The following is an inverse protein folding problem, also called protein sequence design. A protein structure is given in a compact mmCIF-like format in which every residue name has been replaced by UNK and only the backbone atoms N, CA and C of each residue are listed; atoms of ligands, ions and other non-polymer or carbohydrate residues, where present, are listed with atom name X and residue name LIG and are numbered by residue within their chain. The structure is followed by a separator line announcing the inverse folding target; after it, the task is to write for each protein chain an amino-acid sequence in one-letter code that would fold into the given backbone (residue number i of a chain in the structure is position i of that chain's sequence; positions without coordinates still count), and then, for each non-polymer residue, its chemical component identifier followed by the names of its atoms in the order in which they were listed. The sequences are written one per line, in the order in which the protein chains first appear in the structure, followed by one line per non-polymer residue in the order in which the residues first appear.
data_IF_300867468089
#
_entry.id   IF_300867468089
#
_cell.length_a   1.000
_cell.length_b   1.000
_cell.length_c   1.000
_cell.angle_alpha   90.00
_cell.angle_beta   90.00
_cell.angle_gamma   90.00
#
_symmetry.space_group_name_H-M   'P 1'
#
loop_
_entity.id
_entity.type
_entity.pdbx_description
1 polymer ?
#
# COMPACT_ATOMS: atom_id res chain seq x y z
N UNK A 1 6.64 -18.97 -36.18
CA UNK A 1 6.46 -17.96 -37.18
C UNK A 1 5.90 -16.54 -37.32
N UNK A 2 4.38 -17.42 -37.23
CA UNK A 2 3.03 -16.24 -36.88
C UNK A 2 2.81 -16.07 -35.97
N UNK A 3 3.20 -16.37 -34.48
CA UNK A 3 3.16 -15.56 -32.98
C UNK A 3 4.43 -14.77 -33.61
N UNK A 4 5.43 -14.78 -33.59
CA UNK A 4 6.74 -14.17 -33.59
C UNK A 4 6.21 -12.21 -34.16
N UNK A 5 6.21 -12.85 -35.74
CA UNK A 5 5.67 -11.30 -36.24
C UNK A 5 4.06 -10.88 -35.78
N UNK A 6 3.19 -11.83 -35.02
CA UNK A 6 1.96 -10.74 -34.14
C UNK A 6 2.49 -10.60 -32.92
N UNK A 7 3.62 -10.89 -32.45
CA UNK A 7 4.10 -9.78 -31.45
C UNK A 7 5.01 -9.13 -31.95
N UNK A 8 5.58 -9.30 -32.82
CA UNK A 8 6.43 -8.16 -33.40
C UNK A 8 5.91 -6.93 -34.14
N UNK A 9 4.42 -6.92 -34.65
CA UNK A 9 3.64 -6.31 -34.99
C UNK A 9 2.57 -5.43 -33.92
N UNK A 10 2.54 -6.42 -33.03
CA UNK A 10 1.93 -5.48 -31.89
C UNK A 10 3.13 -4.53 -30.59
N UNK A 11 4.39 -5.09 -30.73
CA UNK A 11 5.05 -4.58 -30.12
C UNK A 11 5.78 -3.01 -31.12
N UNK A 12 5.38 -3.14 -32.81
CA UNK A 12 5.69 -1.96 -33.39
C UNK A 12 4.21 -1.17 -33.37
N UNK A 13 3.15 -1.60 -33.31
CA UNK A 13 2.02 -0.99 -33.20
C UNK A 13 1.72 0.45 -31.98
N UNK A 14 2.11 -0.82 -30.60
CA UNK A 14 2.40 0.06 -29.52
C UNK A 14 3.61 1.22 -28.88
N UNK A 15 4.18 0.86 -30.31
CA UNK A 15 5.17 1.97 -30.38
C UNK A 15 5.25 3.14 -30.98
N UNK A 16 3.98 2.93 -32.21
CA UNK A 16 3.29 3.99 -33.03
C UNK A 16 2.11 4.95 -32.20
N UNK A 17 1.54 4.05 -31.47
CA UNK A 17 -0.12 4.91 -30.45
C UNK A 17 0.49 5.75 -29.70
N UNK A 18 2.13 5.62 -29.20
CA UNK A 18 2.39 6.21 -27.60
C UNK A 18 3.23 7.64 -28.07
N UNK A 19 3.13 8.61 -29.39
CA UNK A 19 3.40 9.65 -29.66
C UNK A 19 4.72 9.98 -28.46
N UNK A 20 5.61 8.92 -28.99
CA UNK A 20 7.28 9.18 -28.41
C UNK A 20 7.47 8.46 -27.01
N UNK A 21 6.26 8.27 -26.31
CA UNK A 21 5.90 7.89 -25.15
C UNK A 21 6.53 6.28 -24.53
N UNK A 22 7.00 6.16 -23.66
CA UNK A 22 7.48 4.57 -23.50
C UNK A 22 6.79 4.51 -22.12
N UNK A 23 6.07 3.08 -22.63
CA UNK A 23 5.04 2.41 -21.95
C UNK A 23 5.54 1.48 -20.37
N UNK A 24 5.27 1.49 -19.34
CA UNK A 24 5.89 1.05 -17.69
C UNK A 24 4.66 0.58 -17.54
N UNK A 25 4.61 -0.90 -17.33
CA UNK A 25 3.68 -1.41 -16.66
C UNK A 25 3.93 -2.03 -15.17
N UNK A 26 3.38 -1.29 -14.00
CA UNK A 26 3.38 -1.49 -13.15
C UNK A 26 2.22 -2.37 -11.84
N UNK A 27 2.53 -3.44 -11.92
CA UNK A 27 1.77 -4.28 -10.85
C UNK A 27 1.85 -4.05 -9.25
N UNK A 28 0.43 -3.84 -8.39
CA UNK A 28 0.94 -3.64 -6.93
C UNK A 28 -0.06 -4.41 -6.58
N UNK A 29 -0.33 -4.00 -5.41
CA UNK A 29 -1.70 -3.94 -4.25
C UNK A 29 -2.83 -3.33 -4.42
N UNK A 30 -3.85 -3.63 -4.60
CA UNK A 30 -4.69 -2.34 -5.33
C UNK A 30 -5.18 -1.19 -3.99
N UNK A 31 -4.71 -1.52 -2.91
CA UNK A 31 -4.78 -0.50 -1.49
C UNK A 31 -3.83 0.46 -1.84
N UNK A 32 -2.33 -0.34 -1.77
CA UNK A 32 -1.02 0.65 -1.84
C UNK A 32 -1.08 1.56 -3.55
N UNK A 33 -2.15 0.72 -4.68
CA UNK A 33 -2.02 1.52 -5.80
C UNK A 33 -3.04 2.75 -5.57
N UNK A 34 -4.20 2.79 -4.77
CA UNK A 34 -5.38 3.76 -4.80
C UNK A 34 -4.64 4.97 -3.16
N UNK A 35 -4.36 3.82 -2.24
CA UNK A 35 -3.81 4.86 -1.23
C UNK A 35 -2.44 5.51 -1.04
N UNK A 36 -1.52 5.23 -1.94
CA UNK A 36 0.10 5.73 -1.55
C UNK A 36 0.27 6.06 -3.16
N UNK A 37 0.37 5.28 -4.28
CA UNK A 37 0.88 5.25 -5.66
C UNK A 37 0.04 6.71 -6.45
N UNK A 38 -1.42 5.96 -6.66
CA UNK A 38 -2.16 7.19 -7.24
C UNK A 38 -1.74 8.71 -7.05
N UNK A 39 -2.07 9.19 -5.04
CA UNK A 39 -1.78 10.56 -5.31
C UNK A 39 -0.39 11.19 -5.71
N UNK A 40 0.40 10.17 -6.01
CA UNK A 40 1.91 11.01 -5.98
C UNK A 40 2.24 10.42 -7.92
N UNK A 41 1.39 9.81 -8.83
CA UNK A 41 1.83 9.83 -10.06
C UNK A 41 1.87 11.39 -10.83
N UNK A 42 1.09 12.61 -10.41
CA UNK A 42 0.97 13.33 -10.93
C UNK A 42 2.17 14.49 -10.97
N UNK A 43 3.25 13.81 -9.79
CA UNK A 43 4.44 14.15 -9.63
C UNK A 43 5.71 13.62 -10.77
N UNK A 44 5.14 12.08 -11.16
CA UNK A 44 5.80 11.15 -12.04
C UNK A 44 5.51 12.20 -13.31
N UNK A 45 4.04 12.38 -13.67
CA UNK A 45 3.99 13.08 -14.63
C UNK A 45 4.90 14.44 -15.39
N UNK A 46 4.79 14.71 -14.29
CA UNK A 46 5.74 16.58 -14.41
C UNK A 46 7.04 16.03 -15.02
N UNK A 47 7.64 15.43 -14.27
CA UNK A 47 8.89 15.09 -13.76
C UNK A 47 9.42 14.10 -15.13
N UNK A 48 8.46 13.58 -15.47
CA UNK A 48 8.79 12.36 -16.60
C UNK A 48 7.48 12.06 -17.76
N UNK A 49 7.43 12.96 -18.26
CA UNK A 49 6.14 13.07 -19.46
C UNK A 49 6.38 11.95 -20.34
N UNK A 50 7.35 11.48 -21.00
CA UNK A 50 7.93 10.40 -21.34
C UNK A 50 7.58 9.33 -21.30
N UNK A 51 7.19 9.13 -19.55
CA UNK A 51 6.59 7.81 -19.03
C UNK A 51 4.73 7.60 -19.11
N UNK A 52 4.47 6.86 -19.65
CA UNK A 52 2.96 6.55 -19.86
C UNK A 52 2.77 5.37 -18.53
N UNK A 53 2.92 5.21 -17.14
CA UNK A 53 2.50 3.98 -16.67
C UNK A 53 1.15 3.66 -16.92
N UNK A 54 0.91 2.46 -16.71
CA UNK A 54 -0.28 1.46 -16.84
C UNK A 54 0.06 0.68 -15.50
N UNK A 55 -1.53 0.89 -14.91
CA UNK A 55 -1.19 0.27 -13.44
C UNK A 55 -2.17 -1.21 -13.10
N UNK A 56 -1.50 -2.08 -12.54
CA UNK A 56 -2.22 -3.53 -12.51
C UNK A 56 -2.17 -3.84 -11.17
N UNK A 57 -2.81 -4.34 -10.65
CA UNK A 57 -3.75 -4.47 -9.27
C UNK A 57 -3.78 -6.13 -9.47
N UNK A 58 -3.07 -6.32 -8.40
CA UNK A 58 -3.23 -7.88 -7.62
C UNK A 58 -2.74 -8.45 -6.64
N UNK A 59 -3.37 -8.78 -5.53
CA UNK A 59 -3.03 -9.62 -4.04
C UNK A 59 -1.74 -10.46 -4.22
N UNK A 60 -2.19 -11.27 -5.73
CA UNK A 60 -1.14 -12.86 -5.80
C UNK A 60 0.16 -12.02 -5.94
N UNK A 61 1.09 -13.12 -5.74
CA UNK A 61 2.46 -13.27 -5.54
C UNK A 61 2.83 -13.30 -7.06
N UNK A 62 3.77 -11.86 -7.65
CA UNK A 62 4.08 -11.63 -8.73
C UNK A 62 4.83 -13.11 -9.35
N UNK A 63 4.71 -13.26 -10.92
CA UNK A 63 5.25 -14.29 -11.47
C UNK A 63 5.50 -13.52 -12.81
N UNK A 64 6.88 -12.95 -13.29
CA UNK A 64 6.84 -12.36 -14.51
C UNK A 64 6.89 -12.60 -15.86
N UNK A 65 6.86 -13.61 -15.57
CA UNK A 65 7.11 -15.26 -16.53
C UNK A 65 5.78 -15.11 -17.05
N UNK A 66 4.69 -14.63 -16.29
CA UNK A 66 3.11 -14.87 -16.63
C UNK A 66 2.36 -13.55 -16.84
N UNK A 67 2.91 -12.56 -16.84
CA UNK A 67 2.47 -11.20 -16.26
C UNK A 67 3.21 -10.29 -17.66
N UNK A 68 2.55 -9.57 -18.18
CA UNK A 68 2.94 -7.87 -19.08
C UNK A 68 3.48 -7.15 -18.47
N UNK A 69 3.59 -7.15 -16.91
CA UNK A 69 4.32 -6.38 -15.77
C UNK A 69 5.70 -6.15 -15.96
N UNK A 70 6.09 -5.11 -16.40
CA UNK A 70 7.86 -4.62 -16.24
C UNK A 70 8.28 -4.85 -14.70
N UNK A 71 7.56 -4.16 -13.62
CA UNK A 71 8.04 -3.67 -12.76
C UNK A 71 6.89 -3.90 -11.45
N UNK A 72 6.91 -4.12 -10.28
CA UNK A 72 6.11 -4.55 -9.57
C UNK A 72 6.38 -4.37 -8.03
N UNK A 73 5.09 -3.27 -6.92
CA UNK A 73 5.45 -2.90 -6.09
C UNK A 73 5.22 -4.22 -5.04
N UNK A 74 6.03 -4.79 -4.13
CA UNK A 74 4.89 -5.60 -2.99
C UNK A 74 5.07 -5.53 -1.46
N UNK A 75 4.28 -6.30 -0.95
CA UNK A 75 4.30 -5.85 0.38
C UNK A 75 4.86 -6.99 0.90
N UNK A 76 6.00 -7.41 1.83
CA UNK A 76 5.98 -8.55 2.11
C UNK A 76 7.55 -8.71 3.03
N UNK A 77 8.35 -9.86 2.96
CA UNK A 77 9.30 -9.59 3.73
C UNK A 77 10.67 -9.70 3.25
N UNK A 78 10.71 -9.09 1.31
CA UNK A 78 11.83 -9.08 0.80
C UNK A 78 13.00 -10.02 0.12
N UNK A 79 12.00 -11.32 0.42
CA UNK A 79 12.84 -12.66 -0.24
C UNK A 79 12.35 -12.98 -1.62
N UNK A 80 12.76 -12.45 -2.98
CA UNK A 80 12.55 -12.16 -3.93
C UNK A 80 13.98 -13.13 -4.89
N UNK A 81 14.21 -14.41 -4.24
CA UNK A 81 16.07 -14.13 -5.14
C UNK A 81 16.01 -14.25 -6.32
N UNK A 82 15.57 -14.72 -7.33
CA UNK A 82 15.15 -14.32 -8.88
C UNK A 82 15.30 -13.03 -9.48
N UNK A 83 14.48 -12.15 -8.26
CA UNK A 83 14.59 -10.88 -9.05
C UNK A 83 15.69 -9.48 -8.26
N UNK A 84 15.10 -8.18 -9.34
CA UNK A 84 16.04 -7.21 -9.19
C UNK A 84 14.73 -6.60 -7.56
N UNK A 85 15.44 -6.31 -6.62
CA UNK A 85 14.88 -6.29 -5.22
C UNK A 85 15.57 -5.24 -4.43
N UNK A 86 14.75 -3.79 -3.99
CA UNK A 86 15.17 -2.73 -3.44
C UNK A 86 13.96 -2.24 -2.89
N UNK A 87 14.46 -2.38 -1.08
CA UNK A 87 13.29 -2.00 -0.11
C UNK A 87 13.25 -0.42 -0.46
N UNK A 88 11.88 0.00 0.15
CA UNK A 88 11.17 1.19 -0.44
C UNK A 88 10.74 2.00 1.38
N UNK A 89 10.25 1.41 2.30
CA UNK A 89 9.90 1.83 3.32
C UNK A 89 9.18 0.89 3.97
N UNK A 90 8.86 0.90 5.76
CA UNK A 90 8.35 0.09 6.31
C UNK A 90 7.27 1.28 7.21
N UNK A 91 5.80 0.99 7.17
CA UNK A 91 4.56 0.78 7.89
C UNK A 91 4.51 0.95 8.86
N UNK A 92 4.16 1.84 9.84
CA UNK A 92 3.70 1.66 11.15
C UNK A 92 1.82 1.78 11.55
N UNK A 93 1.24 0.55 12.37
CA UNK A 93 0.36 0.42 12.83
C UNK A 93 -0.54 1.22 13.48
N UNK A 94 -1.27 1.66 13.32
CA UNK A 94 -2.11 1.91 14.64
C UNK A 94 -3.68 2.26 14.62
N UNK A 95 -4.43 2.26 15.54
CA UNK A 95 -5.93 2.64 15.78
C UNK A 95 -6.10 3.91 15.13
N UNK A 96 -7.38 3.90 14.48
CA UNK A 96 -8.06 4.84 13.81
C UNK A 96 -9.54 5.16 13.99
N UNK A 97 -10.20 6.27 13.95
CA UNK A 97 -11.35 6.49 14.12
C UNK A 97 -11.94 7.91 13.35
N UNK A 98 -13.06 7.81 12.68
CA UNK A 98 -13.56 9.13 12.56
C UNK A 98 -13.88 9.74 13.59
N UNK A 99 -13.98 11.31 13.39
CA UNK A 99 -14.38 12.21 14.03
C UNK A 99 -16.04 11.77 14.82
N UNK A 100 -16.92 11.09 13.86
CA UNK A 100 -18.16 11.10 14.05
C UNK A 100 -18.46 9.90 15.22
N UNK A 101 -17.80 8.84 15.51
CA UNK A 101 -17.64 8.09 15.95
C UNK A 101 -17.26 8.63 17.18
N UNK A 102 -15.69 9.27 17.42
CA UNK A 102 -15.34 10.02 18.64
C UNK A 102 -16.62 10.91 19.35
N UNK A 103 -17.03 11.42 18.77
CA UNK A 103 -18.33 12.15 18.98
C UNK A 103 -19.86 11.10 19.90
N UNK A 104 -19.92 10.18 19.19
CA UNK A 104 -20.70 9.32 19.52
C UNK A 104 -19.73 8.10 21.34
N UNK A 105 -19.35 7.57 21.30
CA UNK A 105 -18.44 7.04 21.88
C UNK A 105 -18.00 7.64 22.82
N UNK A 106 -17.09 8.68 22.69
CA UNK A 106 -16.31 9.31 23.88
C UNK A 106 -14.89 9.38 22.84
N UNK A 107 -13.84 10.10 22.89
CA UNK A 107 -12.28 9.70 22.54
C UNK A 107 -11.39 9.02 24.07
N UNK A 108 -11.26 7.50 23.53
CA UNK A 108 -10.05 7.18 24.23
C UNK A 108 -9.05 7.38 24.80
N UNK A 109 -8.92 7.53 26.14
CA UNK A 109 -7.64 7.76 26.92
C UNK A 109 -6.06 6.93 27.00
N UNK A 110 -6.85 5.42 26.84
CA UNK A 110 -5.99 4.44 27.14
C UNK A 110 -6.41 3.15 25.96
N UNK A 111 -5.66 2.63 25.52
CA UNK A 111 -5.85 1.25 24.57
C UNK A 111 -6.79 0.12 25.23
N UNK A 112 -7.07 0.22 26.49
CA UNK A 112 -8.08 -0.89 26.81
C UNK A 112 -9.17 -0.53 26.93
N UNK A 113 -9.77 1.09 26.66
CA UNK A 113 -11.24 1.53 26.30
C UNK A 113 -11.40 1.26 25.20
N UNK A 114 -10.04 1.17 24.03
CA UNK A 114 -11.14 0.08 22.87
C UNK A 114 -11.89 -0.97 22.84
N UNK A 115 -11.35 -1.79 23.70
CA UNK A 115 -12.53 -3.13 23.98
C UNK A 115 -14.12 -2.79 24.20
N UNK A 116 -14.24 -1.65 24.33
CA UNK A 116 -15.81 -1.02 23.78
C UNK A 116 -16.44 -0.58 22.96
N UNK A 117 -15.53 -0.03 22.10
CA UNK A 117 -15.47 0.10 21.02
C UNK A 117 -16.18 -1.04 19.45
N UNK A 118 -16.90 -0.46 18.29
CA UNK A 118 -17.24 -1.92 17.32
C UNK A 118 -15.34 -1.52 16.52
N UNK A 119 -14.86 -3.10 16.63
CA UNK A 119 -13.29 -3.11 15.46
C UNK A 119 -13.63 -3.75 14.54
N UNK A 120 -13.08 -2.78 13.64
CA UNK A 120 -13.36 -3.47 12.54
C UNK A 120 -12.29 -4.27 11.65
N UNK A 121 -12.67 -5.22 11.38
CA UNK A 121 -11.32 -6.44 11.21
C UNK A 121 -11.16 -6.14 9.30
N UNK A 122 -9.84 -6.73 8.88
CA UNK A 122 -9.19 -7.34 7.88
C UNK A 122 -9.29 -8.73 7.68
N UNK A 123 -10.04 -9.85 7.14
CA UNK A 123 -9.82 -10.82 6.73
C UNK A 123 -8.79 -11.00 5.74
N UNK A 124 -7.53 -12.00 5.45
CA UNK A 124 -5.83 -12.07 4.74
C UNK A 124 -5.29 -12.07 5.37
N UNK A 125 -4.25 -12.55 4.48
CA UNK A 125 -2.90 -13.35 4.49
C UNK A 125 -2.35 -12.46 5.91
N UNK A 126 -1.02 -13.36 6.36
CA UNK A 126 -0.56 -13.44 8.21
C UNK A 126 0.33 -11.89 7.99
N UNK A 127 0.38 -11.22 7.15
CA UNK A 127 1.52 -9.89 7.09
C UNK A 127 1.09 -8.88 7.38
N UNK A 128 -0.08 -8.69 7.94
CA UNK A 128 -0.38 -7.63 8.62
C UNK A 128 -1.48 -8.15 10.60
N UNK A 129 -0.63 -7.41 11.33
CA UNK A 129 -1.22 -7.76 12.18
C UNK A 129 -2.57 -7.42 13.07
N UNK A 130 -3.22 -8.28 13.38
CA UNK A 130 -5.00 -8.33 13.74
C UNK A 130 -4.86 -7.63 15.27
N UNK A 131 -6.09 -7.30 15.45
CA UNK A 131 -6.47 -6.46 16.84
C UNK A 131 -6.02 -7.56 18.10
N UNK A 132 -5.70 -8.73 18.07
CA UNK A 132 -5.38 -9.67 19.19
C UNK A 132 -3.92 -9.03 19.42
N UNK A 133 -3.07 -8.79 18.15
CA UNK A 133 -1.45 -8.83 18.12
C UNK A 133 -1.19 -7.24 18.72
N UNK A 134 -1.86 -6.46 18.20
CA UNK A 134 -1.98 -4.84 18.42
C UNK A 134 -2.10 -4.81 20.44
N UNK A 135 -3.60 -5.39 20.76
CA UNK A 135 -3.75 -5.75 21.96
C UNK A 135 -2.91 -6.09 23.01
N UNK A 136 -2.45 -7.40 22.32
CA UNK A 136 -1.25 -7.75 23.21
C UNK A 136 0.30 -6.97 23.33
N UNK A 137 0.39 -6.48 22.00
CA UNK A 137 1.63 -5.46 22.27
C UNK A 137 1.42 -4.38 22.97
N UNK A 138 0.43 -4.01 23.45
CA UNK A 138 0.23 -2.82 24.27
C UNK A 138 -0.35 -3.39 25.78
N UNK A 139 0.09 -4.95 26.33
CA UNK A 139 -0.14 -5.40 27.53
C UNK A 139 -1.85 -5.77 27.99
N UNK A 140 -2.55 -6.16 27.01
CA UNK A 140 -3.93 -6.27 26.86
C UNK A 140 -4.22 -7.48 26.54
N UNK A 141 -4.43 -8.59 27.84
CA UNK A 141 -4.55 -10.12 27.14
C UNK A 141 -6.55 -9.93 27.10
N UNK A 142 -7.05 -10.16 26.06
CA UNK A 142 -8.75 -10.31 26.17
C UNK A 142 -8.96 -11.22 25.05
N UNK A 143 -10.04 -12.05 25.63
CA UNK A 143 -10.36 -13.51 24.65
C UNK A 143 -11.67 -13.20 23.78
N UNK A 144 -12.00 -11.96 23.94
CA UNK A 144 -13.54 -10.97 23.89
C UNK A 144 -13.19 -9.60 22.65
N UNK A 145 -13.13 -9.65 21.75
CA UNK A 145 -12.86 -8.84 20.67
C UNK A 145 -14.39 -8.36 20.21
N UNK A 146 -14.92 -6.82 20.52
CA UNK A 146 -16.37 -6.90 19.74
C UNK A 146 -16.20 -6.22 18.19
N UNK A 147 -15.64 -7.42 17.49
CA UNK A 147 -15.59 -7.51 16.13
C UNK A 147 -16.65 -7.19 15.27
N UNK A 148 -17.24 -6.37 14.74
CA UNK A 148 -18.56 -5.61 14.44
C UNK A 148 -18.50 -5.84 13.06
N UNK A 149 -17.78 -5.58 11.96
CA UNK A 149 -17.82 -6.07 10.37
C UNK A 149 -16.11 -6.79 9.99
N UNK A 150 -16.06 -7.58 9.29
CA UNK A 150 -15.17 -8.42 8.72
C UNK A 150 -15.07 -7.93 7.14
N UNK A 151 -13.80 -7.14 6.92
CA UNK A 151 -13.26 -6.88 5.41
C UNK A 151 -12.18 -7.93 4.30
N UNK A 152 -12.49 -8.07 3.38
CA UNK A 152 -11.61 -9.16 2.40
C UNK A 152 -10.64 -8.20 2.50
N UNK A 153 -11.06 -6.75 1.98
CA UNK A 153 -9.97 -5.57 1.80
C UNK A 153 -9.63 -4.07 2.37
N UNK A 154 -8.34 -3.87 2.52
CA UNK A 154 -7.80 -2.70 3.41
C UNK A 154 -8.96 -1.18 3.37
N UNK A 155 -9.27 -0.93 1.83
CA UNK A 155 -9.82 0.25 1.58
C UNK A 155 -11.69 0.38 1.63
N UNK A 156 -11.86 -1.22 2.00
CA UNK A 156 -13.70 -0.98 2.85
C UNK A 156 -13.56 -0.91 4.09
N UNK A 157 -11.98 -1.30 4.99
CA UNK A 157 -12.16 -1.00 6.20
C UNK A 157 -11.72 -0.40 6.45
N UNK A 158 -10.97 0.94 5.83
CA UNK A 158 -10.62 2.13 5.78
C UNK A 158 -11.73 3.13 5.54
N UNK A 159 -13.11 2.75 4.41
CA UNK A 159 -14.15 3.40 4.76
C UNK A 159 -15.25 3.25 5.72
N UNK A 160 -14.75 1.90 6.14
CA UNK A 160 -15.80 1.69 7.28
C UNK A 160 -15.55 2.71 8.16
N UNK A 161 -14.24 3.26 9.01
CA UNK A 161 -13.74 3.71 9.99
C UNK A 161 -14.03 5.39 9.48
N UNK A 162 -13.84 5.38 8.21
CA UNK A 162 -14.23 7.39 7.66
C UNK A 162 -15.80 7.38 8.05
N UNK A 163 -16.56 5.87 8.01
CA UNK A 163 -18.68 6.79 7.91
C UNK A 163 -18.68 6.08 9.65
N UNK A 164 -17.67 6.19 10.40
CA UNK A 164 -17.96 5.83 11.70
C UNK A 164 -18.70 4.82 12.15
N UNK A 165 -18.51 3.53 11.73
CA UNK A 165 -18.62 2.35 12.04
C UNK A 165 -18.08 1.57 13.00
N UNK A 166 -16.72 1.48 13.05
CA UNK A 166 -16.16 1.32 14.13
C UNK A 166 -14.41 1.84 14.09
N UNK A 167 -13.66 1.07 14.95
CA UNK A 167 -12.00 1.84 14.67
C UNK A 167 -11.44 0.69 14.23
N UNK A 168 -10.62 1.15 12.95
CA UNK A 168 -9.80 0.34 12.07
C UNK A 168 -8.40 0.25 12.54
N UNK A 169 -7.22 -0.95 12.86
CA UNK A 169 -5.94 -0.88 12.99
C UNK A 169 -5.57 -0.48 11.25
N UNK A 170 -4.92 0.28 11.31
CA UNK A 170 -4.59 1.15 9.63
C UNK A 170 -3.04 1.08 10.06
N UNK A 171 -2.42 0.98 8.25
CA UNK A 171 -1.54 1.04 7.92
C UNK A 171 -0.95 2.84 7.65
N UNK A 172 -0.15 2.98 8.61
CA UNK A 172 0.58 4.73 7.99
C UNK A 172 0.00 5.16 6.59
N UNK A 173 0.33 4.44 5.43
CA UNK A 173 0.36 4.57 4.50
C UNK A 173 -0.70 4.61 3.08
N UNK A 174 -1.30 4.13 3.85
CA UNK A 174 -2.93 3.82 3.67
C UNK A 174 -4.18 5.03 3.81
N UNK A 175 -3.48 5.61 5.12
CA UNK A 175 -4.37 7.24 5.88
C UNK A 175 -3.79 8.42 5.64
N UNK A 176 -2.80 8.43 4.82
CA UNK A 176 -1.95 9.66 4.97
C UNK A 176 -2.66 11.02 4.91
N UNK A 177 -3.61 10.71 3.90
CA UNK A 177 -4.93 12.08 3.38
C UNK A 177 -5.80 11.95 4.46
N UNK A 178 -6.17 10.89 5.22
CA UNK A 178 -6.94 11.15 6.20
C UNK A 178 -6.79 11.04 7.26
N UNK A 179 -6.01 10.85 7.97
CA UNK A 179 -4.88 12.33 9.21
C UNK A 179 -4.59 13.24 8.38
N UNK A 180 -4.18 13.72 7.67
CA UNK A 180 -3.97 15.56 7.13
C UNK A 180 -5.44 15.97 7.01
N UNK A 181 -6.13 15.46 6.48
CA UNK A 181 -7.27 16.19 6.27
C UNK A 181 -8.36 16.34 7.87
N UNK A 182 -7.95 15.16 8.40
CA UNK A 182 -8.54 14.82 9.99
C UNK A 182 -9.89 14.46 9.72
N UNK A 183 -10.43 13.62 8.40
CA UNK A 183 -11.26 13.00 8.22
C UNK A 183 -11.02 11.23 8.96
N UNK A 184 -10.19 10.74 9.36
CA UNK A 184 -9.80 9.92 10.95
C UNK A 184 -8.57 10.89 11.62
N UNK A 185 -8.95 10.03 12.91
CA UNK A 185 -7.66 10.66 13.72
C UNK A 185 -7.08 9.40 14.59
N UNK A 186 -5.78 9.20 14.51
CA UNK A 186 -5.28 8.70 15.13
C UNK A 186 -5.18 8.58 16.47
N UNK A 187 -5.16 7.28 17.33
CA UNK A 187 -5.83 7.27 17.99
C UNK A 187 -4.87 7.15 19.64
N UNK A 188 -3.69 6.74 19.00
CA UNK A 188 -2.68 6.32 20.02
C UNK A 188 -1.21 6.59 19.70
N UNK A 189 -0.38 7.33 20.02
CA UNK A 189 0.97 7.57 19.43
C UNK A 189 1.65 6.30 19.98
N UNK A 190 1.59 4.79 19.85
CA UNK A 190 2.29 3.57 20.08
C UNK A 190 2.74 3.02 19.02
N UNK A 191 3.63 2.99 18.93
CA UNK A 191 4.95 2.58 17.88
C UNK A 191 4.58 0.93 17.43
N UNK A 192 3.96 0.29 16.74
CA UNK A 192 3.83 -0.70 15.87
C UNK A 192 4.47 -0.64 14.80
N UNK A 193 5.69 -1.16 14.73
CA UNK A 193 6.46 -1.05 12.91
C UNK A 193 5.53 -2.29 12.58
N UNK A 194 4.94 -2.49 11.21
CA UNK A 194 4.59 -3.63 10.75
C UNK A 194 5.77 -4.50 10.20
N UNK A 195 5.02 -5.81 10.32
CA UNK A 195 6.49 -6.70 10.30
C UNK A 195 6.73 -7.22 8.70
N UNK A 196 5.83 -6.80 7.55
CA UNK A 196 6.26 -6.80 6.17
C UNK A 196 6.83 -5.03 6.06
N UNK A 197 7.32 -5.43 4.56
CA UNK A 197 7.44 -3.88 4.07
C UNK A 197 7.80 -3.81 2.83
N UNK A 198 7.47 -2.60 2.17
CA UNK A 198 7.00 -2.35 0.34
C UNK A 198 8.07 -2.45 -0.03
N UNK A 199 8.56 -3.06 -1.26
CA UNK A 199 9.43 -3.87 -1.94
C UNK A 199 9.39 -3.37 -3.54
N UNK A 200 10.33 -2.12 -4.47
CA UNK A 200 10.64 -2.34 -5.90
C UNK A 200 10.86 -3.79 -6.09
N UNK A 201 10.61 -4.63 -7.37
CA UNK A 201 11.07 -5.80 -7.76
C UNK A 201 10.70 -5.68 -9.23
N UNK A 202 11.74 -6.31 -10.07
CA UNK A 202 11.85 -6.50 -11.52
C UNK A 202 12.40 -7.76 -11.60
N UNK A 203 12.68 -8.26 -12.56
CA UNK A 203 13.39 -9.09 -13.60
C UNK A 203 14.70 -8.58 -13.40
N UNK A 204 15.98 -9.39 -13.19
CA UNK A 204 16.91 -8.69 -13.28
C UNK A 204 17.65 -8.85 -15.07
N UNK A 205 18.21 -7.67 -15.21
CA UNK A 205 18.92 -6.84 -16.67
C UNK A 205 17.91 -5.86 -17.13
N UNK A 206 16.83 -6.01 -16.20
CA UNK A 206 15.72 -4.53 -16.82
C UNK A 206 15.89 -3.68 -15.68
N UNK A 207 16.53 -3.69 -14.93
CA UNK A 207 16.83 -2.37 -14.03
C UNK A 207 17.66 -1.48 -14.34
N UNK A 208 18.36 -1.63 -15.60
CA UNK A 208 19.11 -0.94 -15.91
C UNK A 208 18.58 0.51 -16.81
N UNK A 209 17.71 -0.39 -17.39
CA UNK A 209 16.58 0.58 -18.80
C UNK A 209 16.22 2.12 -18.33
N UNK A 210 16.36 2.77 -19.11
CA UNK A 210 16.03 4.27 -18.99
C UNK A 210 15.28 5.20 -17.94
N UNK A 211 13.97 4.09 -18.49
CA UNK A 211 12.55 4.86 -17.89
C UNK A 211 12.06 3.98 -16.54
N UNK A 212 12.66 2.51 -16.56
CA UNK A 212 12.56 1.62 -15.20
C UNK A 212 13.55 2.91 -14.02
N UNK A 213 14.56 2.97 -13.98
CA UNK A 213 15.46 4.01 -13.57
C UNK A 213 14.99 5.19 -13.37
N UNK A 214 14.68 5.73 -14.06
CA UNK A 214 13.80 7.28 -13.29
C UNK A 214 12.69 6.95 -12.75
N UNK A 215 11.60 5.98 -12.98
CA UNK A 215 10.22 5.35 -12.53
C UNK A 215 10.90 4.91 -10.73
N UNK A 216 12.41 4.21 -11.07
CA UNK A 216 12.43 3.64 -9.65
C UNK A 216 13.13 4.42 -8.69
N UNK A 217 14.24 5.40 -9.03
CA UNK A 217 14.78 6.65 -8.49
C UNK A 217 13.27 7.69 -7.99
N UNK A 218 12.81 7.95 -9.01
CA UNK A 218 11.26 9.07 -8.19
C UNK A 218 10.82 7.84 -7.10
N UNK A 219 10.17 6.72 -6.98
CA UNK A 219 9.44 5.81 -6.38
C UNK A 219 10.11 6.14 -5.31
N UNK A 220 11.57 5.66 -4.80
CA UNK A 220 12.53 5.63 -4.29
C UNK A 220 12.41 6.88 -3.22
N UNK A 221 12.88 7.95 -3.83
CA UNK A 221 12.50 9.23 -3.02
C UNK A 221 11.57 9.61 -2.36
N UNK A 222 10.46 9.27 -3.21
CA UNK A 222 9.11 9.78 -2.50
C UNK A 222 8.66 8.43 -1.24
N UNK A 223 9.52 7.18 -1.58
CA UNK A 223 9.34 6.27 0.01
C UNK A 223 10.21 7.24 0.69
N UNK A 224 11.81 7.34 0.59
CA UNK A 224 12.42 8.66 1.68
C UNK A 224 11.38 9.18 2.45
N UNK A 225 10.69 9.88 1.94
CA UNK A 225 10.23 11.12 2.41
C UNK A 225 8.45 10.53 3.17
N UNK A 226 8.35 9.35 2.81
CA UNK A 226 6.85 8.73 3.34
C UNK A 226 7.60 8.30 4.89
N UNK A 227 8.96 7.40 4.55
CA UNK A 227 9.61 6.51 6.01
C UNK A 227 9.58 8.24 6.82
N UNK A 228 10.56 9.38 6.91
CA UNK A 228 10.67 9.96 7.55
C UNK A 228 9.48 10.69 8.30
N UNK A 229 8.41 10.60 7.54
CA UNK A 229 6.76 11.25 8.12
C UNK A 229 6.66 10.01 9.09
N UNK A 230 6.71 8.50 8.85
CA UNK A 230 5.94 7.68 9.27
C UNK A 230 6.95 7.63 10.44
N UNK A 231 8.29 7.71 10.90
CA UNK A 231 8.82 7.36 12.16
C UNK A 231 8.88 8.98 12.94
N UNK A 232 8.12 9.94 12.28
CA UNK A 232 7.85 11.15 13.23
C UNK A 232 6.51 11.27 13.70
N UNK A 233 5.05 10.08 13.23
CA UNK A 233 3.62 10.15 13.43
C UNK A 233 3.88 9.16 14.53
#
# INVERSE_FOLDING_TARGET
MREFFSKLEATLADLREQNGRVRLRVNTTYSFALKWLLPRLPGLARLHPEILVTLESSDEAINFASTDSDVAIRFGHGNYPALHTEFMFREQLFPVASPALLRRFGAPSEPAELLRYPLLTRDGADLVPKWDVWFERVGIHTDVLHESVRFADTNMTIEAALLGHGVALARSGHVEKEIAERSLIRLFDIPFPSPAAYYFVCPRGIETQPHIVKFRSWLLAQSQQAQLRYAQA
#
